data_IF_855659641530
#
_entry.id   IF_855659641530
#
_cell.length_a   1.000
_cell.length_b   1.000
_cell.length_c   1.000
_cell.angle_alpha   90.00
_cell.angle_beta   90.00
_cell.angle_gamma   90.00
#
_symmetry.space_group_name_H-M   'P 1'
#
loop_
_entity.id
_entity.type
_entity.pdbx_description
1 polymer ?
#
# COMPACT_ATOMS: atom_id res chain seq x y z
N UNK A 1 -23.14 4.34 -4.71
CA UNK A 1 -21.55 4.99 -5.33
C UNK A 1 -21.03 3.38 -5.68
N UNK A 2 -20.63 3.12 -6.41
CA UNK A 2 -19.54 1.59 -6.47
C UNK A 2 -18.22 2.40 -5.81
N UNK A 3 -17.81 1.67 -4.64
CA UNK A 3 -16.86 1.63 -3.74
C UNK A 3 -15.95 0.86 -4.77
N UNK A 4 -15.28 1.02 -5.92
CA UNK A 4 -14.35 0.43 -6.17
C UNK A 4 -13.08 -0.07 -5.30
N UNK A 5 -12.38 -0.94 -5.50
CA UNK A 5 -11.19 -1.31 -5.00
C UNK A 5 -9.90 0.14 -5.12
N UNK A 6 -9.68 0.39 -4.32
CA UNK A 6 -8.56 1.16 -4.31
C UNK A 6 -7.40 1.01 -4.21
N UNK A 7 -6.43 0.61 -5.62
CA UNK A 7 -5.12 0.73 -5.11
C UNK A 7 -4.18 2.24 -4.78
N UNK A 8 -3.61 1.82 -3.95
CA UNK A 8 -2.86 2.79 -2.91
C UNK A 8 -0.97 2.92 -3.50
N UNK A 9 -0.95 4.10 -4.55
CA UNK A 9 0.09 4.44 -4.60
C UNK A 9 1.13 4.88 -3.61
N UNK A 10 2.25 4.24 -3.08
CA UNK A 10 3.07 5.40 -2.21
C UNK A 10 3.91 6.80 -2.69
N UNK A 11 3.66 7.37 -2.19
CA UNK A 11 4.21 8.62 -1.81
C UNK A 11 5.18 8.96 -1.56
N UNK A 12 6.32 9.79 -1.66
CA UNK A 12 6.35 10.88 -2.60
C UNK A 12 6.66 9.92 -4.39
N UNK A 13 6.01 10.72 -5.66
CA UNK A 13 6.53 10.22 -6.63
C UNK A 13 6.67 11.54 -7.45
N UNK A 14 7.84 11.68 -7.93
CA UNK A 14 8.56 13.08 -8.72
C UNK A 14 8.76 12.38 -10.43
N UNK A 15 8.74 14.00 -11.21
CA UNK A 15 8.86 13.52 -12.14
C UNK A 15 7.89 14.88 -13.00
N UNK A 16 7.89 15.19 -14.11
CA UNK A 16 7.66 16.47 -14.46
C UNK A 16 6.85 17.29 -13.94
N UNK A 17 7.50 18.05 -13.54
CA UNK A 17 6.79 19.09 -12.52
C UNK A 17 5.52 18.99 -11.67
N UNK A 18 5.44 17.42 -11.31
CA UNK A 18 3.92 16.88 -10.63
C UNK A 18 3.29 16.25 -11.65
N UNK A 19 3.23 16.31 -12.94
CA UNK A 19 2.52 15.26 -13.56
C UNK A 19 1.86 13.88 -13.02
N UNK A 20 3.82 13.91 -13.02
CA UNK A 20 3.68 12.05 -12.87
C UNK A 20 3.43 11.53 -11.40
N UNK A 21 2.99 12.29 -10.44
CA UNK A 21 2.54 12.41 -9.04
C UNK A 21 1.21 12.32 -9.46
N UNK A 22 0.69 13.49 -10.19
CA UNK A 22 -1.07 13.22 -10.77
C UNK A 22 -1.18 11.99 -11.36
N UNK A 23 -0.21 11.75 -12.51
CA UNK A 23 -0.66 10.14 -13.39
C UNK A 23 -1.00 9.35 -12.17
N UNK A 24 0.10 9.04 -11.43
CA UNK A 24 0.19 7.97 -10.27
C UNK A 24 -1.04 7.55 -9.24
N UNK A 25 -1.74 8.78 -9.16
CA UNK A 25 -2.68 8.81 -8.12
C UNK A 25 -4.01 9.16 -8.64
N UNK A 26 -4.42 9.50 -10.06
CA UNK A 26 -5.46 10.00 -10.34
C UNK A 26 -6.17 8.80 -10.91
N UNK A 27 -7.68 8.71 -10.46
CA UNK A 27 -8.14 7.66 -10.32
C UNK A 27 -8.11 6.42 -9.28
N UNK A 28 -6.98 6.48 -8.66
CA UNK A 28 -6.40 5.68 -7.57
C UNK A 28 -6.67 6.12 -6.44
N UNK A 29 -5.85 5.76 -5.44
CA UNK A 29 -5.51 5.97 -3.63
C UNK A 29 -4.39 6.37 -3.50
N UNK A 30 -3.71 7.53 -2.91
CA UNK A 30 -2.23 7.81 -2.60
C UNK A 30 -2.54 7.63 -0.99
N UNK A 31 -1.34 6.73 -0.86
CA UNK A 31 -0.11 6.30 -0.17
C UNK A 31 0.50 7.55 0.57
N UNK A 32 0.31 8.34 2.00
CA UNK A 32 1.26 9.29 2.00
C UNK A 32 2.17 9.34 3.42
N UNK A 33 3.28 9.31 3.49
CA UNK A 33 4.03 8.81 4.33
C UNK A 33 4.05 10.05 5.82
N UNK A 34 3.97 9.97 6.98
CA UNK A 34 4.02 11.39 7.88
C UNK A 34 5.50 11.80 7.85
N UNK A 35 6.49 11.06 7.51
CA UNK A 35 7.96 11.05 7.10
C UNK A 35 8.50 11.77 6.02
N UNK A 36 7.52 11.83 4.99
CA UNK A 36 7.46 12.20 3.29
C UNK A 36 6.40 12.78 2.88
N UNK A 37 5.70 13.70 4.14
CA UNK A 37 4.25 14.29 4.25
C UNK A 37 4.72 15.25 2.57
N UNK A 38 5.53 15.09 1.86
CA UNK A 38 5.81 16.31 0.58
C UNK A 38 4.69 16.59 -0.28
N UNK A 39 3.68 15.38 -0.43
CA UNK A 39 2.88 15.74 -1.57
C UNK A 39 1.62 15.38 -1.28
N UNK A 40 1.05 15.54 0.36
CA UNK A 40 -0.13 15.33 1.16
C UNK A 40 -1.48 15.89 0.23
N UNK A 41 -0.78 17.19 0.26
CA UNK A 41 -1.80 18.37 -0.56
C UNK A 41 -2.48 18.05 -2.05
N UNK A 42 -1.25 17.50 -2.95
CA UNK A 42 -1.23 17.68 -3.98
C UNK A 42 -1.68 15.89 -4.25
N UNK A 43 -2.16 14.72 -3.17
CA UNK A 43 -2.80 13.98 -2.88
C UNK A 43 -4.05 13.96 -2.62
N UNK A 44 -4.15 15.05 -1.91
CA UNK A 44 -5.90 15.55 -1.36
C UNK A 44 -6.49 15.80 -2.62
N UNK A 45 -5.63 16.70 -3.75
CA UNK A 45 -6.61 16.81 -4.62
C UNK A 45 -6.75 16.41 -5.72
N UNK A 46 -5.43 15.12 -6.12
CA UNK A 46 -6.03 14.38 -7.17
C UNK A 46 -6.48 13.22 -7.39
N UNK A 47 -6.08 12.26 -5.82
CA UNK A 47 -6.08 10.86 -6.08
C UNK A 47 -8.09 10.97 -5.25
N UNK A 48 -8.31 9.56 -5.84
CA UNK A 48 -10.03 9.27 -4.98
C UNK A 48 -10.04 9.62 -3.59
N UNK A 49 -8.99 9.02 -2.98
CA UNK A 49 -8.74 8.35 -1.73
C UNK A 49 -7.33 8.61 -1.08
N UNK A 50 -7.06 8.85 0.01
CA UNK A 50 -5.92 8.83 1.21
C UNK A 50 -5.86 8.51 2.02
N UNK A 51 -4.57 7.47 1.95
CA UNK A 51 -4.23 6.58 3.08
C UNK A 51 -3.15 7.15 3.57
N UNK A 52 -2.80 7.32 4.84
CA UNK A 52 -1.53 8.38 6.05
C UNK A 52 -0.88 7.03 6.41
N UNK A 53 0.33 6.66 6.37
CA UNK A 53 1.57 5.90 6.55
C UNK A 53 1.89 6.59 8.06
N UNK A 54 1.68 6.02 8.90
CA UNK A 54 2.79 6.23 10.17
C UNK A 54 4.42 6.72 9.41
N UNK A 55 4.93 6.18 8.50
CA UNK A 55 6.58 6.27 8.33
C UNK A 55 7.07 5.72 9.31
N UNK A 56 7.03 4.29 10.57
CA UNK A 56 7.62 3.88 11.42
C UNK A 56 9.03 3.13 10.84
N UNK A 57 8.46 2.46 8.94
CA UNK A 57 9.91 1.70 8.83
C UNK A 57 10.92 2.45 8.49
N UNK A 58 10.47 3.31 7.44
CA UNK A 58 11.25 4.42 6.88
C UNK A 58 12.16 5.23 7.89
N UNK A 59 11.39 5.77 8.80
CA UNK A 59 12.19 6.32 10.13
C UNK A 59 13.43 5.40 10.79
N UNK A 60 12.91 3.89 11.09
CA UNK A 60 13.75 3.00 11.50
C UNK A 60 14.76 2.89 10.70
N UNK A 61 14.74 2.38 8.95
CA UNK A 61 16.15 2.05 8.27
C UNK A 61 17.13 3.38 8.16
N UNK A 62 16.58 4.57 8.75
CA UNK A 62 17.50 5.93 8.63
C UNK A 62 17.90 6.30 9.99
N UNK A 63 17.93 5.74 11.29
CA UNK A 63 17.94 5.41 13.00
C UNK A 63 17.23 6.76 13.15
N UNK A 64 16.12 7.38 12.75
CA UNK A 64 15.05 8.43 12.98
C UNK A 64 13.67 7.81 14.16
N UNK A 65 14.07 8.64 15.31
CA UNK A 65 13.14 8.53 16.18
C UNK A 65 11.57 9.61 15.65
N UNK A 66 11.00 8.39 16.08
CA UNK A 66 9.28 9.59 15.56
C UNK A 66 8.66 10.12 17.06
N UNK A 67 8.57 11.39 16.97
CA UNK A 67 7.46 11.56 18.34
C UNK A 67 5.97 11.32 17.86
N UNK A 68 5.62 10.52 18.30
CA UNK A 68 3.89 10.24 17.58
C UNK A 68 3.00 11.56 18.44
N UNK A 69 3.70 12.27 19.58
CA UNK A 69 2.01 13.54 20.02
C UNK A 69 2.68 14.31 18.42
N UNK A 70 3.39 14.88 18.00
CA UNK A 70 3.40 15.58 16.57
C UNK A 70 3.08 14.72 15.21
N UNK A 71 3.25 13.78 15.17
CA UNK A 71 2.19 12.98 14.04
C UNK A 71 0.90 13.08 14.40
N UNK A 72 0.38 12.87 15.56
CA UNK A 72 -1.02 13.55 15.96
C UNK A 72 -1.51 14.91 15.96
N UNK A 73 -0.72 15.53 16.15
CA UNK A 73 -0.73 17.08 16.11
C UNK A 73 -1.18 17.09 14.09
N UNK A 74 -0.12 16.59 13.51
CA UNK A 74 0.01 16.82 12.18
C UNK A 74 -1.13 16.02 11.78
N UNK A 75 -1.52 15.09 12.06
CA UNK A 75 -2.37 14.39 11.20
C UNK A 75 -3.79 14.99 11.46
N UNK A 76 -4.05 16.19 12.90
CA UNK A 76 -5.41 16.59 12.86
C UNK A 76 -5.33 17.41 11.73
N UNK A 77 -4.48 18.14 10.82
CA UNK A 77 -5.03 19.18 9.70
C UNK A 77 -5.55 18.11 8.59
N UNK A 78 -5.70 16.88 8.59
CA UNK A 78 -6.28 16.36 7.53
C UNK A 78 -6.96 15.04 7.73
N UNK A 79 -7.09 14.99 8.77
CA UNK A 79 -8.03 14.24 9.29
C UNK A 79 -9.80 13.76 9.18
N UNK A 80 -10.09 14.83 9.44
CA UNK A 80 -11.59 15.39 8.78
C UNK A 80 -11.66 15.94 7.56
N UNK A 81 -10.70 15.63 6.65
CA UNK A 81 -10.53 15.54 5.12
C UNK A 81 -11.17 14.30 4.42
N UNK A 82 -12.83 14.76 3.69
CA UNK A 82 -13.73 14.02 3.40
C UNK A 82 -12.75 12.34 2.36
N UNK A 83 -11.64 12.41 1.80
CA UNK A 83 -10.65 11.95 1.18
C UNK A 83 -9.47 10.80 1.89
N UNK A 84 -9.50 11.69 3.05
CA UNK A 84 -8.74 10.86 3.93
C UNK A 84 -9.68 9.50 4.27
N UNK A 85 -9.02 8.03 4.28
CA UNK A 85 -10.49 7.14 4.55
C UNK A 85 -9.74 6.16 6.30
N UNK A 86 -8.61 6.42 6.03
CA UNK A 86 -7.67 5.82 7.22
C UNK A 86 -6.50 6.78 7.37
N UNK A 87 -5.54 6.01 8.66
CA UNK A 87 -4.26 6.19 8.66
C UNK A 87 -3.48 5.16 9.72
N UNK A 88 -2.77 4.73 9.66
CA UNK A 88 -1.46 3.53 10.07
C UNK A 88 -1.49 3.91 11.21
N UNK A 89 -1.88 3.34 12.49
CA UNK A 89 -1.48 3.70 13.92
C UNK A 89 -0.03 3.43 13.80
N UNK A 90 0.69 4.16 14.89
CA UNK A 90 1.93 4.19 15.26
C UNK A 90 2.55 2.67 15.52
N UNK A 91 3.60 1.92 15.14
CA UNK A 91 4.03 0.42 15.38
C UNK A 91 5.02 0.61 15.78
N UNK A 92 6.05 -0.37 16.11
CA UNK A 92 7.33 -0.76 16.69
C UNK A 92 7.68 -1.89 15.89
N UNK A 93 8.96 -1.42 14.84
CA UNK A 93 9.24 -2.45 13.69
C UNK A 93 10.30 -3.64 14.27
N UNK A 94 10.86 -3.34 15.58
CA UNK A 94 11.39 -4.18 15.81
C UNK A 94 10.83 -5.28 17.06
N UNK A 95 9.77 -4.00 17.77
CA UNK A 95 8.81 -4.25 18.76
C UNK A 95 8.30 -5.86 18.58
N UNK A 96 7.45 -6.04 20.17
CA UNK A 96 6.53 -6.88 20.47
C UNK A 96 4.89 -6.61 20.14
N UNK A 97 4.24 -7.51 20.08
CA UNK A 97 3.01 -7.29 20.36
C UNK A 97 2.69 -6.56 21.60
N UNK A 98 3.02 -6.13 22.71
CA UNK A 98 2.83 -5.34 23.65
C UNK A 98 2.86 -4.03 23.61
N UNK A 99 4.40 -4.09 22.76
CA UNK A 99 4.56 -2.42 22.27
C UNK A 99 3.39 -1.80 21.53
N UNK A 100 3.44 -2.78 20.13
CA UNK A 100 2.60 -2.09 19.61
C UNK A 100 0.90 -2.06 20.07
N UNK A 101 0.60 -2.74 21.04
CA UNK A 101 -0.83 -2.64 22.24
C UNK A 101 -0.44 -1.18 23.00
N UNK A 102 0.83 -0.84 23.57
CA UNK A 102 0.72 0.19 24.00
C UNK A 102 0.77 1.54 22.73
N UNK A 103 1.51 1.33 21.53
CA UNK A 103 0.42 2.58 20.99
C UNK A 103 -0.88 2.45 20.27
N UNK A 104 -1.31 1.41 20.45
CA UNK A 104 -2.84 1.54 20.16
C UNK A 104 -3.37 1.87 21.64
N UNK A 105 -3.03 1.91 22.57
CA UNK A 105 -4.18 2.40 23.37
C UNK A 105 -3.83 3.72 23.81
N UNK A 106 -2.38 4.50 23.33
CA UNK A 106 -2.38 5.89 23.06
C UNK A 106 -2.45 6.65 22.03
N UNK A 107 -3.49 6.22 21.28
CA UNK A 107 -4.59 6.56 20.02
C UNK A 107 -5.15 7.50 20.58
N UNK A 108 -5.36 8.79 20.12
CA UNK A 108 -6.21 9.81 20.61
C UNK A 108 -7.88 9.63 20.06
N UNK A 109 -8.91 8.95 21.27
CA UNK A 109 -9.95 9.14 21.03
C UNK A 109 -11.04 9.40 19.86
N UNK A 110 -10.40 10.83 19.54
CA UNK A 110 -11.21 11.34 18.42
C UNK A 110 -10.88 10.80 16.83
N UNK A 111 -9.49 10.11 17.01
CA UNK A 111 -9.52 9.67 16.07
C UNK A 111 -9.82 7.76 15.16
N UNK A 112 -10.18 7.26 16.48
CA UNK A 112 -11.23 6.17 16.20
C UNK A 112 -11.23 5.94 14.84
N UNK A 113 -12.30 6.37 14.45
CA UNK A 113 -13.09 6.33 13.47
C UNK A 113 -12.16 6.19 11.96
N UNK A 114 -11.27 6.45 11.79
CA UNK A 114 -10.04 6.48 10.80
C UNK A 114 -8.59 5.57 10.92
N UNK A 115 -8.41 4.97 12.54
CA UNK A 115 -7.49 4.49 13.04
C UNK A 115 -7.63 3.20 12.36
N UNK A 116 -6.33 2.64 11.69
CA UNK A 116 -6.06 1.22 11.20
C UNK A 116 -4.95 0.78 12.09
N UNK A 117 -4.86 -0.43 12.68
CA UNK A 117 -3.47 -0.95 13.38
C UNK A 117 -3.08 -1.80 12.36
N UNK A 118 -1.92 -2.43 12.82
CA UNK A 118 -0.67 -3.32 11.84
C UNK A 118 -0.91 -4.34 12.96
N UNK A 119 -1.55 -5.47 12.52
CA UNK A 119 -0.79 -6.74 12.11
C UNK A 119 0.21 -7.48 11.88
N UNK A 120 1.21 -7.77 12.57
CA UNK A 120 2.39 -8.04 11.89
C UNK A 120 2.43 -9.66 11.27
N UNK A 121 2.67 -10.17 10.09
CA UNK A 121 2.59 -11.90 10.07
C UNK A 121 3.64 -12.16 10.63
N UNK A 122 4.76 -12.60 11.84
CA UNK A 122 5.11 -13.09 12.91
C UNK A 122 4.61 -12.90 14.05
N UNK A 123 3.58 -11.94 14.31
CA UNK A 123 2.63 -12.01 15.46
C UNK A 123 2.07 -12.99 15.89
N UNK A 124 1.39 -13.36 16.47
CA UNK A 124 0.25 -14.99 16.90
C UNK A 124 -1.22 -14.69 16.23
N UNK A 125 -2.02 -15.54 15.74
CA UNK A 125 -3.38 -15.17 14.99
C UNK A 125 -4.41 -14.81 15.93
N UNK A 126 -3.77 -15.23 17.56
CA UNK A 126 -5.17 -14.64 18.86
C UNK A 126 -4.93 -13.26 18.25
N UNK A 127 -3.42 -12.41 18.28
CA UNK A 127 -3.89 -11.12 18.36
C UNK A 127 -4.85 -10.49 17.13
N UNK A 128 -4.38 -11.53 16.12
CA UNK A 128 -5.47 -10.91 14.61
C UNK A 128 -6.53 -11.00 14.97
N UNK A 129 -6.95 -12.13 15.89
CA UNK A 129 -8.56 -12.02 15.81
C UNK A 129 -9.02 -11.02 17.41
N UNK A 130 -7.72 -10.39 18.24
CA UNK A 130 -8.50 -9.67 18.99
C UNK A 130 -8.68 -7.96 18.35
N UNK A 131 -7.39 -8.04 17.17
CA UNK A 131 -7.84 -6.64 16.49
C UNK A 131 -8.99 -6.86 15.57
N UNK A 132 -9.27 -7.89 14.95
CA UNK A 132 -10.10 -8.28 13.94
C UNK A 132 -11.56 -7.67 14.99
N UNK A 133 -11.86 -8.09 16.35
CA UNK A 133 -13.01 -7.80 16.80
C UNK A 133 -13.24 -6.28 17.23
N UNK A 134 -12.38 -5.91 17.87
CA UNK A 134 -12.37 -4.21 17.77
C UNK A 134 -12.36 -3.63 16.43
N UNK A 135 -11.51 -3.60 15.55
CA UNK A 135 -11.13 -2.69 14.43
C UNK A 135 -11.90 -2.90 12.99
N UNK A 136 -12.36 -2.20 12.23
CA UNK A 136 -13.24 -2.44 11.58
C UNK A 136 -11.95 -2.47 9.90
N UNK A 137 -10.72 -2.28 10.30
CA UNK A 137 -9.74 -2.21 9.57
C UNK A 137 -8.78 -2.92 10.12
N UNK A 138 -8.04 -3.91 9.57
CA UNK A 138 -6.29 -4.20 9.82
C UNK A 138 -5.50 -4.14 8.98
N UNK A 139 -4.15 -3.14 9.25
CA UNK A 139 -3.21 -3.44 8.18
C UNK A 139 -2.42 -5.03 8.20
N UNK A 140 -2.22 -5.73 6.93
CA UNK A 140 -0.96 -6.37 6.93
C UNK A 140 0.37 -6.07 7.10
N UNK A 141 1.20 -6.35 7.82
CA UNK A 141 2.52 -6.05 7.83
C UNK A 141 3.64 -7.07 7.92
N UNK A 142 4.42 -7.53 6.18
CA UNK A 142 5.27 -9.03 6.13
C UNK A 142 6.46 -8.35 7.12
N UNK A 143 7.11 -9.28 7.68
CA UNK A 143 7.89 -8.50 8.94
C UNK A 143 8.55 -9.80 9.98
N UNK A 144 9.55 -10.44 10.47
CA UNK A 144 10.32 -11.43 10.82
C UNK A 144 10.70 -12.52 9.59
N UNK A 145 10.22 -13.69 10.00
CA UNK A 145 10.14 -14.88 8.94
C UNK A 145 9.79 -14.58 7.84
N UNK A 146 8.31 -13.95 7.51
CA UNK A 146 7.52 -13.17 6.95
C UNK A 146 8.00 -12.19 5.89
N UNK A 147 9.31 -11.60 6.25
CA UNK A 147 9.58 -10.73 5.39
C UNK A 147 9.16 -10.37 4.08
N UNK A 148 9.86 -11.67 3.47
CA UNK A 148 10.00 -11.94 2.03
C UNK A 148 8.88 -12.54 1.72
N UNK A 149 8.15 -11.64 0.82
CA UNK A 149 6.59 -11.80 0.37
C UNK A 149 6.73 -13.16 -1.13
N UNK A 150 5.63 -13.63 -1.11
CA UNK A 150 5.66 -14.73 -2.08
C UNK A 150 5.89 -16.26 -1.85
N UNK A 151 6.96 -16.14 -0.76
CA UNK A 151 7.67 -17.42 -0.31
C UNK A 151 6.65 -18.54 0.06
N UNK A 152 6.68 -19.48 -0.07
CA UNK A 152 5.84 -20.53 0.55
C UNK A 152 5.33 -20.67 1.85
N UNK A 153 6.28 -20.37 2.92
CA UNK A 153 5.63 -20.32 3.70
C UNK A 153 5.51 -18.58 4.19
N UNK A 154 5.53 -17.99 3.40
CA UNK A 154 4.50 -16.46 3.38
C UNK A 154 3.41 -16.56 3.05
N UNK A 155 2.87 -17.78 1.82
CA UNK A 155 1.68 -17.98 1.36
C UNK A 155 0.75 -18.70 2.47
N UNK A 156 1.22 -19.47 3.11
CA UNK A 156 0.54 -20.07 4.08
C UNK A 156 0.45 -19.28 5.33
N UNK A 157 1.23 -18.82 5.60
CA UNK A 157 0.84 -17.56 6.38
C UNK A 157 -0.47 -16.43 6.25
N UNK A 158 -0.84 -15.95 5.15
CA UNK A 158 -1.38 -15.49 4.88
C UNK A 158 -2.77 -16.03 5.03
N UNK A 159 -2.74 -17.45 4.31
CA UNK A 159 -3.71 -18.53 4.64
C UNK A 159 -4.41 -18.35 5.59
N UNK A 160 -3.74 -19.14 6.89
CA UNK A 160 -4.02 -19.11 8.35
C UNK A 160 -4.82 -18.01 8.33
N UNK A 161 -4.17 -16.45 8.22
CA UNK A 161 -4.92 -15.38 8.75
C UNK A 161 -6.03 -15.00 8.46
N UNK A 162 -6.21 -14.96 6.97
CA UNK A 162 -7.60 -15.06 6.14
C UNK A 162 -8.35 -16.11 6.50
N UNK A 163 -7.97 -17.01 6.68
CA UNK A 163 -9.39 -18.63 7.47
C UNK A 163 -9.48 -17.83 8.17
N UNK A 164 -8.65 -17.63 9.57
CA UNK A 164 -9.17 -17.09 10.71
C UNK A 164 -10.20 -16.01 10.97
N UNK A 165 -9.63 -15.06 9.97
CA UNK A 165 -10.98 -13.72 9.76
C UNK A 165 -12.07 -14.13 9.24
N UNK A 166 -12.36 -14.66 7.88
CA UNK A 166 -13.53 -14.48 7.34
C UNK A 166 -14.06 -16.35 7.15
N UNK A 167 -13.24 -17.28 7.69
CA UNK A 167 -13.78 -19.03 7.97
C UNK A 167 -13.92 -19.08 9.49
N UNK A 168 -13.20 -18.99 10.24
CA UNK A 168 -13.22 -19.18 11.65
C UNK A 168 -13.95 -18.60 12.18
N UNK A 169 -14.04 -17.02 12.11
CA UNK A 169 -14.15 -16.01 13.22
C UNK A 169 -15.89 -15.67 12.37
N UNK A 170 -16.00 -15.53 10.96
CA UNK A 170 -16.87 -14.59 10.17
C UNK A 170 -16.79 -12.99 10.09
N UNK A 171 -15.61 -12.57 10.70
CA UNK A 171 -15.26 -11.01 10.78
C UNK A 171 -15.78 -10.35 9.61
N UNK A 172 -16.18 -9.19 9.42
CA UNK A 172 -16.14 -8.22 8.54
C UNK A 172 -14.99 -7.59 8.03
N UNK A 173 -14.38 -7.26 8.78
CA UNK A 173 -12.93 -6.86 9.04
C UNK A 173 -12.21 -6.50 7.84
N UNK A 174 -11.76 -4.90 7.25
CA UNK A 174 -11.36 -4.96 6.08
C UNK A 174 -9.93 -5.43 5.99
N UNK A 175 -9.56 -5.65 4.85
CA UNK A 175 -7.26 -5.96 5.26
C UNK A 175 -7.08 -5.14 4.32
N UNK A 176 -5.82 -4.27 4.92
CA UNK A 176 -5.25 -3.62 4.14
C UNK A 176 -3.78 -4.13 3.87
N UNK A 177 -3.47 -4.61 2.38
CA UNK A 177 -1.93 -4.79 2.11
C UNK A 177 -0.49 -4.19 2.35
N UNK A 178 -0.04 -3.91 3.19
CA UNK A 178 1.26 -2.54 3.40
C UNK A 178 2.43 -3.65 2.74
N UNK A 179 2.54 -2.98 1.39
CA UNK A 179 3.65 -2.88 0.14
C UNK A 179 3.20 -4.30 -0.36
N UNK A 180 1.63 -4.57 -0.49
CA UNK A 180 1.44 -5.71 -0.93
C UNK A 180 0.67 -5.74 -2.50
N UNK A 181 0.74 -4.73 -3.33
CA UNK A 181 0.04 -3.82 -4.59
C UNK A 181 0.97 -4.88 -5.68
N UNK A 182 1.77 -5.62 -5.58
CA UNK A 182 2.22 -6.75 -6.37
C UNK A 182 1.19 -7.68 -6.91
N UNK A 183 0.24 -7.45 -8.38
CA UNK A 183 -1.10 -8.46 -8.58
C UNK A 183 -0.67 -9.74 -8.30
N UNK A 184 1.04 -10.39 -8.32
CA UNK A 184 0.82 -11.72 -7.70
C UNK A 184 0.68 -11.86 -6.50
N UNK A 185 0.21 -10.98 -5.52
CA UNK A 185 -0.15 -11.45 -4.55
C UNK A 185 -1.68 -10.61 -4.07
N UNK A 186 -1.84 -9.47 -4.72
CA UNK A 186 -3.09 -8.95 -4.82
C UNK A 186 -4.65 -9.81 -5.50
N UNK A 187 -3.82 -10.63 -6.61
CA UNK A 187 -4.99 -11.69 -6.98
C UNK A 187 -5.35 -12.62 -6.06
N UNK A 188 -4.59 -13.05 -5.27
CA UNK A 188 -4.52 -13.99 -4.94
C UNK A 188 -5.23 -14.64 -3.22
N UNK A 189 -5.92 -13.32 -2.67
CA UNK A 189 -6.18 -12.82 -1.59
C UNK A 189 -6.98 -11.63 -1.74
N UNK A 190 -8.34 -11.98 -0.79
CA UNK A 190 -9.47 -10.88 -0.42
C UNK A 190 -9.02 -9.42 0.48
N UNK A 191 -7.94 -8.83 -0.20
CA UNK A 191 -7.44 -7.70 0.11
C UNK A 191 -8.51 -6.44 0.37
N UNK A 192 -9.26 -5.65 0.80
CA UNK A 192 -10.15 -4.84 0.78
C UNK A 192 -9.56 -3.57 0.10
N UNK A 193 -7.98 -3.51 0.39
CA UNK A 193 -7.08 -2.72 -0.13
C UNK A 193 -5.37 -3.00 -0.29
N UNK A 194 -4.49 -2.17 -0.92
CA UNK A 194 -3.33 -2.87 -0.30
C UNK A 194 -2.60 -1.30 -0.96
N UNK A 195 -0.76 -1.06 -0.62
CA UNK A 195 -0.38 -0.19 -1.40
C UNK A 195 1.01 -0.66 -1.64
N UNK A 196 2.07 0.14 -2.45
CA UNK A 196 3.49 -0.04 -2.84
C UNK A 196 3.73 1.60 -3.44
N UNK A 197 4.96 1.32 -2.94
CA UNK A 197 5.98 2.26 -3.86
C UNK A 197 6.95 2.19 -5.05
N UNK A 198 6.18 1.31 -5.84
CA UNK A 198 6.26 0.82 -6.81
C UNK A 198 6.37 1.71 -8.30
N UNK A 199 5.76 2.41 -8.43
CA UNK A 199 5.93 3.97 -9.28
C UNK A 199 6.70 4.54 -8.97
N UNK A 200 6.86 5.15 -7.55
CA UNK A 200 7.87 5.90 -6.90
C UNK A 200 9.41 5.35 -7.00
N UNK A 201 9.47 4.02 -7.07
CA UNK A 201 11.03 3.31 -7.04
C UNK A 201 11.19 2.98 -8.55
N UNK A 202 10.24 2.61 -9.85
CA UNK A 202 10.76 2.14 -10.88
C UNK A 202 10.41 3.35 -12.16
N UNK A 203 9.51 4.02 -11.96
CA UNK A 203 9.58 5.07 -12.95
C UNK A 203 10.47 5.87 -13.11
N UNK A 204 11.47 6.58 -12.25
CA UNK A 204 12.60 7.04 -12.94
C UNK A 204 13.80 6.19 -13.25
N UNK A 205 13.27 4.88 -13.23
CA UNK A 205 14.91 3.98 -13.52
C UNK A 205 14.48 3.60 -14.68
N UNK A 206 14.78 4.54 -16.11
CA UNK A 206 14.28 4.72 -17.80
C UNK A 206 15.30 3.35 -18.43
N UNK A 207 16.22 3.50 -17.85
CA UNK A 207 17.66 2.99 -18.23
C UNK A 207 17.69 1.02 -17.43
N UNK A 208 17.45 1.10 -16.32
CA UNK A 208 17.58 -0.39 -15.70
C UNK A 208 16.31 -0.86 -15.13
N UNK A 209 15.48 -0.18 -15.40
CA UNK A 209 14.21 -1.08 -15.02
C UNK A 209 12.87 -1.03 -16.39
N UNK A 210 12.85 -2.06 -16.81
CA UNK A 210 12.22 -2.03 -18.33
C UNK A 210 12.48 -0.89 -19.20
N UNK A 211 13.76 -1.05 -19.80
CA UNK A 211 14.32 -0.15 -20.90
C UNK A 211 13.37 -0.28 -22.24
N UNK A 212 13.16 -1.74 -22.33
CA UNK A 212 12.11 -1.99 -23.67
C UNK A 212 11.17 -0.58 -23.80
N UNK A 213 10.36 0.12 -22.62
CA UNK A 213 9.23 0.20 -22.33
C UNK A 213 10.09 1.98 -23.06
N UNK A 214 11.19 2.51 -22.00
CA UNK A 214 11.40 3.55 -22.47
C UNK A 214 11.52 4.11 -24.28
N UNK A 215 12.17 2.61 -24.38
CA UNK A 215 13.03 2.69 -26.39
C UNK A 215 11.37 2.74 -26.80
N UNK A 216 10.36 2.05 -26.46
CA UNK A 216 9.28 2.43 -27.28
C UNK A 216 8.76 3.60 -27.09
N UNK A 217 8.80 4.38 -25.81
CA UNK A 217 8.10 5.56 -26.07
C UNK A 217 9.53 6.38 -26.62
N UNK A 218 10.82 6.40 -26.90
CA UNK A 218 11.27 7.10 -27.35
C UNK A 218 11.11 7.08 -28.80
N UNK A 219 10.93 6.02 -29.47
CA UNK A 219 10.87 6.06 -31.13
C UNK A 219 9.53 6.41 -31.12
N UNK A 220 8.42 6.32 -30.47
CA UNK A 220 6.79 6.84 -31.11
C UNK A 220 7.09 8.09 -31.69
N UNK A 221 6.11 8.29 -32.32
CA UNK A 221 6.11 9.60 -33.26
C UNK A 221 6.00 11.01 -32.67
N UNK A 222 4.87 10.67 -31.34
CA UNK A 222 5.24 12.01 -30.28
C UNK A 222 6.41 12.55 -29.87
N UNK A 223 7.19 11.63 -29.91
CA UNK A 223 8.37 11.79 -28.91
C UNK A 223 9.57 12.72 -30.21
N UNK A 224 9.11 12.72 -31.16
CA UNK A 224 9.87 13.40 -32.47
C UNK A 224 10.26 14.30 -32.36
N UNK A 225 11.60 14.82 -32.05
CA UNK A 225 11.81 16.56 -32.41
C UNK A 225 11.47 17.13 -30.96
N UNK A 226 11.32 16.37 -29.93
CA UNK A 226 11.28 17.01 -28.95
C UNK A 226 12.89 17.39 -28.35
N UNK A 227 13.30 18.38 -27.49
CA UNK A 227 14.24 18.75 -26.40
C UNK A 227 14.42 17.55 -25.37
N UNK A 228 15.74 17.85 -24.77
CA UNK A 228 15.95 16.59 -23.97
C UNK A 228 14.86 16.69 -22.95
N UNK A 229 14.47 18.22 -22.46
CA UNK A 229 13.88 17.87 -21.31
C UNK A 229 12.43 17.88 -21.45
N UNK A 230 12.39 17.27 -22.84
CA UNK A 230 10.70 17.23 -22.70
C UNK A 230 10.31 16.12 -23.19
N UNK A 231 11.39 15.31 -23.95
CA UNK A 231 11.44 13.94 -23.78
C UNK A 231 11.63 13.61 -22.72
N UNK A 232 12.10 13.39 -21.79
CA UNK A 232 13.41 13.14 -20.23
C UNK A 232 11.65 13.51 -19.52
N UNK A 233 10.46 14.17 -19.76
CA UNK A 233 8.99 14.53 -19.06
C UNK A 233 8.09 13.65 -19.56
N UNK A 234 8.18 13.53 -21.44
CA UNK A 234 6.96 12.34 -22.32
C UNK A 234 7.40 10.80 -21.45
N UNK A 235 8.65 10.08 -21.36
CA UNK A 235 9.48 9.45 -20.50
C UNK A 235 9.16 8.88 -19.29
N UNK A 236 8.77 9.74 -18.54
CA UNK A 236 8.84 9.73 -17.19
C UNK A 236 6.95 9.79 -16.94
N UNK A 237 6.15 10.59 -17.89
CA UNK A 237 4.55 10.72 -17.82
C UNK A 237 4.00 9.12 -18.04
N UNK A 238 4.87 8.68 -19.37
CA UNK A 238 4.16 7.60 -20.35
C UNK A 238 4.83 6.18 -19.04
N UNK A 239 5.71 6.50 -19.01
CA UNK A 239 6.42 5.41 -17.89
C UNK A 239 5.36 5.02 -16.53
N UNK A 240 5.06 6.08 -15.92
CA UNK A 240 4.07 5.63 -15.00
C UNK A 240 2.76 5.60 -15.25
N UNK A 241 2.31 6.24 -16.55
CA UNK A 241 1.10 5.72 -16.87
C UNK A 241 0.23 4.23 -17.02
N UNK A 242 1.82 3.67 -17.86
CA UNK A 242 1.73 2.15 -18.18
C UNK A 242 2.41 1.12 -16.91
N UNK A 243 3.25 1.53 -16.19
CA UNK A 243 3.22 0.65 -14.95
C UNK A 243 2.06 0.98 -13.87
N UNK A 244 1.53 2.00 -14.05
CA UNK A 244 0.68 2.02 -13.36
C UNK A 244 -1.04 1.15 -13.83
N UNK A 245 -1.71 1.24 -14.92
CA UNK A 245 -1.93 0.23 -15.69
C UNK A 245 -2.24 -1.00 -15.36
N UNK A 246 -0.78 -1.28 -15.80
CA UNK A 246 -0.56 -2.75 -15.37
C UNK A 246 -0.76 -3.26 -14.15
N UNK A 247 -0.33 -2.27 -12.77
CA UNK A 247 -0.75 -2.66 -11.23
C UNK A 247 -2.37 -2.54 -11.40
N UNK A 248 -2.81 -1.95 -11.65
CA UNK A 248 -4.88 -1.90 -11.67
C UNK A 248 -5.08 -2.78 -12.36
N UNK A 249 -4.57 -3.36 -13.01
CA UNK A 249 -5.13 -4.41 -14.06
C UNK A 249 -5.66 -5.20 -13.54
N UNK A 250 -5.05 -5.63 -12.19
CA UNK A 250 -5.10 -6.54 -11.34
C UNK A 250 -6.47 -6.04 -10.02
N UNK A 251 -7.22 -6.77 -9.49
CA UNK A 251 -8.08 -6.83 -8.23
C UNK A 251 -8.04 -8.33 -7.56
N UNK A 252 -8.17 -7.47 -6.10
CA UNK A 252 -8.32 -8.96 -5.39
C UNK A 252 -9.40 -9.37 -5.61
N UNK A 253 -9.74 -11.06 -5.38
CA UNK A 253 -10.83 -11.44 -5.50
C UNK A 253 -11.96 -10.78 -3.74
N UNK A 254 -12.82 -10.93 -4.18
CA UNK A 254 -14.09 -11.17 -3.01
C UNK A 254 -13.69 -11.99 -2.34
N UNK A 255 -14.37 -11.83 -1.00
CA UNK A 255 -14.31 -12.85 0.40
C UNK A 255 -15.10 -14.17 -0.36
N UNK A 256 -16.06 -14.22 -0.88
CA UNK A 256 -16.74 -15.26 -1.47
C UNK A 256 -16.31 -15.88 -2.76
N UNK A 257 -15.24 -15.10 -3.76
CA UNK A 257 -15.08 -16.25 -4.26
C UNK A 257 -13.40 -16.60 -4.00
N UNK A 258 -12.73 -15.75 -2.95
CA UNK A 258 -11.45 -16.59 -2.42
C UNK A 258 -12.13 -17.76 -1.02
N UNK A 259 -13.21 -17.59 -0.65
CA UNK A 259 -13.96 -19.47 -0.07
C UNK A 259 -13.59 -20.32 -1.01
N UNK A 260 -14.69 -19.83 -2.23
CA UNK A 260 -15.17 -20.79 -3.48
C UNK A 260 -14.24 -21.42 -4.01
N UNK A 261 -12.74 -20.69 -4.53
CA UNK A 261 -11.60 -21.11 -5.17
C UNK A 261 -11.19 -22.16 -4.32
N UNK A 262 -11.14 -22.54 -3.39
CA UNK A 262 -10.52 -23.99 -2.54
C UNK A 262 -8.84 -22.89 -1.75
N UNK A 263 -8.42 -23.21 -0.70
CA UNK A 263 -7.47 -23.13 -0.12
C UNK A 263 -5.87 -22.70 -0.61
N UNK A 264 -6.10 -22.88 -2.00
CA UNK A 264 -4.72 -22.67 -2.62
C UNK A 264 -4.29 -21.64 -2.99
N UNK A 265 -3.16 -20.74 -3.27
CA UNK A 265 -3.22 -19.57 -4.03
C UNK A 265 -3.19 -20.16 -5.66
N UNK A 266 -3.76 -18.99 -6.06
CA UNK A 266 -4.15 -19.68 -7.69
C UNK A 266 -3.17 -19.21 -8.44
N UNK A 267 -1.81 -19.45 -7.75
CA UNK A 267 -0.52 -18.96 -8.78
C UNK A 267 0.63 -19.55 -8.26
N UNK A 268 0.34 -21.09 -8.00
CA UNK A 268 1.57 -21.61 -7.04
C UNK A 268 2.11 -22.58 -8.31
N UNK A 269 1.75 -21.95 -9.62
CA UNK A 269 2.54 -22.71 -10.67
C UNK A 269 3.57 -21.76 -11.11
N UNK A 270 4.52 -21.93 -10.33
CA UNK A 270 6.05 -21.30 -10.75
C UNK A 270 6.24 -22.62 -11.96
N UNK A 271 5.84 -22.01 -13.19
CA UNK A 271 6.98 -23.38 -14.21
C UNK A 271 8.38 -23.06 -13.81
N UNK A 272 9.30 -24.09 -13.28
CA UNK A 272 10.23 -24.06 -13.52
C UNK A 272 11.12 -23.57 -14.69
N UNK A 273 11.74 -22.54 -14.87
CA UNK A 273 12.69 -21.91 -15.98
C UNK A 273 13.96 -21.66 -15.55
#
# INVERSE_FOLDING_TARGET
MHHGIHHFHGTPVWGSAGDVHRIAVSGAGAFVSYVRPDQIAASIQHAQVVGIDNGAFSAWVRGLKINWSDFYKWLLNYYHHPKVAFFVIPDVVDGGERDNDALINEVPKMFYGKATPVWHLHESIDRLIELCREWPRVCFGSSGEYAAIRTAHWHRRMQDAFEAIYCRHNFKTAVHGLRMLDGRVLGNYPLATADSTNLACNVPKFNSKYPELTRAIQEAEYSRNLTEKELKAVILKNRCAILKGAIEAVRPPSVSDWLSNGLQPSQLELEIA
#
